data_IF_740258975355
#
_entry.id   IF_740258975355
#
_cell.length_a   1.000
_cell.length_b   1.000
_cell.length_c   1.000
_cell.angle_alpha   90.00
_cell.angle_beta   90.00
_cell.angle_gamma   90.00
#
_symmetry.space_group_name_H-M   'P 1'
#
loop_
_entity.id
_entity.type
_entity.pdbx_description
1 polymer ?
#
# COMPACT_ATOMS: atom_id res chain seq x y z
N UNK A 1 -8.89 8.29 -23.09
CA UNK A 1 -10.30 8.20 -21.99
C UNK A 1 -9.13 7.89 -21.27
N UNK A 2 -9.39 8.43 -19.90
CA UNK A 2 -9.04 8.06 -18.47
C UNK A 2 -9.24 6.45 -17.84
N UNK A 3 -8.02 6.49 -16.82
CA UNK A 3 -8.30 5.74 -16.32
C UNK A 3 -9.95 4.80 -15.42
N UNK A 4 -10.32 4.07 -15.79
CA UNK A 4 -11.37 3.57 -14.91
C UNK A 4 -10.87 2.35 -13.70
N UNK A 5 -12.03 2.39 -12.76
CA UNK A 5 -11.61 1.24 -11.23
C UNK A 5 -11.06 0.30 -11.43
N UNK A 6 -11.56 -0.65 -12.58
CA UNK A 6 -10.99 -2.17 -12.73
C UNK A 6 -10.29 -2.24 -13.55
N UNK A 7 -9.56 -0.90 -14.00
CA UNK A 7 -8.35 -0.88 -14.91
C UNK A 7 -6.90 -0.36 -13.68
N UNK A 8 -7.31 0.22 -13.09
CA UNK A 8 -6.36 1.12 -12.00
C UNK A 8 -6.28 -0.69 -11.11
N UNK A 9 -7.49 -1.01 -10.65
CA UNK A 9 -6.78 -2.44 -10.04
C UNK A 9 -6.38 -3.77 -10.28
N UNK A 10 -6.50 -3.72 -11.88
CA UNK A 10 -5.86 -5.06 -12.63
C UNK A 10 -4.46 -3.82 -12.49
N UNK A 11 -3.74 -3.16 -12.60
CA UNK A 11 -2.69 -2.49 -12.87
C UNK A 11 -1.92 -2.74 -11.87
N UNK A 12 -2.73 -2.67 -10.35
CA UNK A 12 -1.87 -2.56 -8.94
C UNK A 12 -1.87 -3.77 -8.81
N UNK A 13 -2.72 -5.39 -9.35
CA UNK A 13 -2.66 -6.47 -9.12
C UNK A 13 -1.55 -7.08 -9.59
N UNK A 14 -1.31 -6.50 -10.73
CA UNK A 14 -0.02 -7.17 -11.39
C UNK A 14 1.50 -6.64 -10.81
N UNK A 15 1.16 -5.13 -10.05
CA UNK A 15 2.48 -4.97 -9.57
C UNK A 15 2.48 -5.42 -8.21
N UNK A 16 1.83 -5.80 -7.64
CA UNK A 16 2.03 -6.79 -6.29
C UNK A 16 2.06 -8.66 -7.07
N UNK A 17 2.17 -9.05 -7.95
CA UNK A 17 2.31 -10.10 -8.79
C UNK A 17 3.95 -10.02 -9.20
N UNK A 18 4.22 -8.88 -9.53
CA UNK A 18 5.63 -8.63 -9.62
C UNK A 18 5.97 -8.89 -8.44
N UNK A 19 5.98 -8.34 -7.52
CA UNK A 19 6.89 -8.10 -6.17
C UNK A 19 7.05 -9.63 -5.32
N UNK A 20 5.76 -10.48 -5.74
CA UNK A 20 5.72 -11.59 -5.53
C UNK A 20 6.76 -12.81 -6.26
N UNK A 21 7.01 -12.84 -7.45
CA UNK A 21 7.60 -13.13 -8.30
C UNK A 21 9.24 -12.51 -8.20
N UNK A 22 9.53 -11.44 -7.70
CA UNK A 22 10.63 -10.98 -8.11
C UNK A 22 11.40 -10.46 -6.20
N UNK A 23 10.65 -11.34 -5.45
CA UNK A 23 11.64 -11.09 -4.10
C UNK A 23 11.66 -12.20 -3.29
N UNK A 24 12.32 -12.56 -1.94
CA UNK A 24 12.45 -13.68 -1.64
C UNK A 24 11.56 -13.30 -0.02
N UNK A 25 11.59 -14.54 0.85
CA UNK A 25 10.65 -13.96 1.75
C UNK A 25 11.67 -14.12 2.66
N UNK A 26 10.83 -12.98 3.47
CA UNK A 26 11.46 -12.05 4.64
C UNK A 26 12.01 -10.86 4.05
N UNK A 27 12.76 -10.65 2.79
CA UNK A 27 13.34 -9.56 2.01
C UNK A 27 12.35 -7.88 1.96
N UNK A 28 12.72 -6.76 2.71
CA UNK A 28 12.12 -5.75 3.01
C UNK A 28 12.73 -4.69 1.19
N UNK A 29 12.08 -3.97 0.89
CA UNK A 29 11.46 -3.39 -0.56
C UNK A 29 11.26 -2.67 -0.34
N UNK A 30 11.59 -1.24 -0.20
CA UNK A 30 11.01 0.25 -0.13
C UNK A 30 10.61 0.36 -1.74
N UNK A 31 8.87 0.79 -2.03
CA UNK A 31 8.46 1.11 -2.50
C UNK A 31 7.72 2.68 -2.62
N UNK A 32 8.64 3.62 -3.39
CA UNK A 32 8.11 4.61 -3.42
C UNK A 32 6.92 4.85 -4.55
N UNK A 33 6.00 5.40 -3.94
CA UNK A 33 4.42 6.06 -5.13
C UNK A 33 4.17 6.88 -4.84
N UNK A 34 2.59 7.51 -5.13
CA UNK A 34 1.92 8.82 -4.90
C UNK A 34 1.10 8.51 -4.13
N UNK A 35 0.27 9.77 -3.36
CA UNK A 35 -0.91 9.29 -2.57
C UNK A 35 -1.98 8.83 -2.79
N UNK A 36 -2.81 8.82 -4.02
CA UNK A 36 -3.83 8.03 -4.76
C UNK A 36 -3.41 6.64 -4.47
N UNK A 37 -2.04 5.78 -4.73
CA UNK A 37 -1.81 4.98 -4.80
C UNK A 37 -2.04 4.36 -3.58
N UNK A 38 -1.27 5.07 -2.81
CA UNK A 38 -1.26 4.56 -1.17
C UNK A 38 -2.55 4.67 -0.45
N UNK A 39 -3.30 4.97 -0.27
CA UNK A 39 -4.73 5.65 -0.20
C UNK A 39 -5.48 4.39 -0.97
N UNK A 40 -5.76 3.80 -1.99
CA UNK A 40 -6.37 3.16 -2.98
C UNK A 40 -5.84 1.45 -1.93
N UNK A 41 -4.30 1.56 -1.85
CA UNK A 41 -4.20 0.25 -1.32
C UNK A 41 -4.97 0.23 0.24
N UNK A 42 -4.46 1.16 1.18
CA UNK A 42 -5.01 1.14 2.53
C UNK A 42 -6.39 0.70 2.20
N UNK A 43 -7.29 1.85 1.64
CA UNK A 43 -9.01 1.64 1.66
C UNK A 43 -9.21 0.20 1.54
N UNK A 44 -8.63 -0.62 0.51
CA UNK A 44 -8.74 -1.68 -0.11
C UNK A 44 -8.54 -2.50 0.71
N UNK A 45 -7.68 -2.61 1.84
CA UNK A 45 -6.45 -3.68 2.57
C UNK A 45 -7.07 -3.96 4.01
N UNK A 46 -7.73 -2.42 4.42
CA UNK A 46 -7.69 -1.62 5.93
C UNK A 46 -8.74 -0.50 6.22
N UNK A 47 -10.14 -0.83 5.38
CA UNK A 47 -10.93 0.52 5.46
C UNK A 47 -11.02 1.32 6.37
N UNK A 48 -10.67 0.90 7.92
CA UNK A 48 -11.07 0.97 9.11
C UNK A 48 -9.96 1.94 9.06
N UNK A 49 -8.77 2.29 8.64
CA UNK A 49 -7.61 3.28 8.97
C UNK A 49 -8.34 4.65 8.40
N UNK A 50 -9.20 4.45 7.26
CA UNK A 50 -9.59 6.08 6.90
C UNK A 50 -8.89 6.49 5.96
N UNK A 51 -8.04 5.94 5.31
CA UNK A 51 -7.35 6.77 4.22
C UNK A 51 -7.93 7.41 3.04
N UNK A 52 -9.33 6.54 2.84
CA UNK A 52 -10.20 7.75 1.69
C UNK A 52 -10.19 9.12 2.30
N UNK A 53 -10.02 9.16 3.28
CA UNK A 53 -10.67 10.69 3.79
C UNK A 53 -9.07 11.50 4.58
N UNK A 54 -8.14 10.56 5.04
CA UNK A 54 -6.93 10.86 5.63
C UNK A 54 -5.99 10.48 4.57
N UNK A 55 -5.86 11.50 3.34
CA UNK A 55 -4.47 11.05 2.75
C UNK A 55 -2.96 10.99 3.30
N UNK A 56 -1.97 10.61 2.53
CA UNK A 56 -0.76 10.33 3.31
C UNK A 56 -0.28 11.64 3.77
N UNK A 57 0.90 11.48 4.56
CA UNK A 57 1.62 12.96 4.45
C UNK A 57 3.07 12.54 3.75
N UNK A 58 3.48 14.09 3.21
CA UNK A 58 4.32 13.53 2.07
C UNK A 58 5.65 13.25 3.39
N UNK A 59 6.55 12.20 2.86
CA UNK A 59 7.76 11.48 3.35
C UNK A 59 6.64 10.57 4.46
N UNK A 60 5.71 10.63 5.03
CA UNK A 60 4.94 9.10 5.65
C UNK A 60 5.53 7.90 5.08
N UNK A 61 5.69 7.15 5.80
CA UNK A 61 5.54 5.74 5.69
C UNK A 61 4.27 4.87 5.67
N UNK A 62 3.92 3.88 5.09
CA UNK A 62 2.65 3.28 5.42
C UNK A 62 3.92 1.24 4.79
N UNK A 63 3.83 0.83 5.56
CA UNK A 63 3.63 -0.63 5.99
C UNK A 63 2.64 -1.53 5.52
N UNK A 64 3.46 -2.59 4.29
CA UNK A 64 2.59 -3.62 4.10
C UNK A 64 3.37 -5.40 4.39
N UNK A 65 2.61 -5.66 4.79
CA UNK A 65 2.98 -7.27 4.50
C UNK A 65 2.45 -7.62 3.53
N UNK A 66 3.06 -8.43 2.64
CA UNK A 66 2.43 -9.44 1.55
C UNK A 66 2.99 -10.82 1.57
N UNK A 67 1.61 -11.53 1.61
CA UNK A 67 2.19 -13.13 1.89
C UNK A 67 1.76 -13.93 -0.05
N UNK A 68 1.70 -14.84 -0.20
CA UNK A 68 1.34 -15.39 -1.36
C UNK A 68 0.20 -15.04 -1.96
N UNK A 69 -0.81 -15.02 -0.73
CA UNK A 69 -2.57 -15.08 -1.06
C UNK A 69 -2.60 -13.72 -0.36
N UNK A 70 -1.95 -12.70 0.61
CA UNK A 70 -2.31 -11.93 1.26
C UNK A 70 -1.58 -10.49 1.15
N UNK A 71 -2.54 -9.25 1.68
CA UNK A 71 -2.07 -8.18 2.03
C UNK A 71 -2.28 -7.68 2.95
N UNK A 72 -1.44 -7.36 3.91
CA UNK A 72 -1.95 -6.82 5.55
C UNK A 72 -1.40 -5.50 5.82
N UNK A 73 -2.11 -4.71 5.64
CA UNK A 73 -1.51 -3.55 6.16
C UNK A 73 -1.22 -3.18 7.80
N UNK A 74 0.04 -3.40 7.74
CA UNK A 74 0.63 -3.48 9.29
C UNK A 74 0.67 -2.00 10.01
N UNK A 75 0.70 -0.67 9.32
CA UNK A 75 0.57 0.68 9.70
C UNK A 75 0.56 1.66 8.84
N UNK A 76 -0.10 2.63 8.62
CA UNK A 76 -0.57 3.49 8.03
C UNK A 76 0.26 4.96 8.01
N UNK A 77 0.32 5.99 7.19
CA UNK A 77 1.18 7.10 7.65
C UNK A 77 1.44 7.48 8.83
N UNK A 78 2.75 6.62 8.72
CA UNK A 78 4.09 7.21 10.08
C UNK A 78 4.84 7.93 9.60
N UNK A 79 5.38 9.18 10.47
CA UNK A 79 6.11 9.91 9.78
C UNK A 79 6.45 10.56 11.43
N UNK A 80 5.85 10.44 12.74
CA UNK A 80 6.72 10.56 13.53
C UNK A 80 7.40 9.28 14.61
N UNK A 81 8.62 9.64 15.23
CA UNK A 81 9.23 8.53 16.00
C UNK A 81 8.66 8.27 17.15
N UNK A 82 8.03 8.66 17.52
CA UNK A 82 7.19 8.80 19.01
C UNK A 82 5.12 7.76 18.58
N UNK A 83 5.68 7.89 17.90
CA UNK A 83 4.00 6.84 17.56
C UNK A 83 4.27 5.31 17.81
N UNK A 84 3.27 5.01 18.09
CA UNK A 84 3.13 3.59 18.47
C UNK A 84 2.18 2.82 17.65
N UNK A 85 2.59 1.71 16.62
CA UNK A 85 1.55 0.99 16.35
C UNK A 85 1.50 -0.53 16.38
#
# INVERSE_FOLDING_TARGET
>A
DAENDEQYWARLNAGFEHLRKNTADGQKVLLVSHSITIRSIVDHFAPDLGADKLGPKNGAVTKLTVTDDDVKVEYYNHYLDSETY
#
